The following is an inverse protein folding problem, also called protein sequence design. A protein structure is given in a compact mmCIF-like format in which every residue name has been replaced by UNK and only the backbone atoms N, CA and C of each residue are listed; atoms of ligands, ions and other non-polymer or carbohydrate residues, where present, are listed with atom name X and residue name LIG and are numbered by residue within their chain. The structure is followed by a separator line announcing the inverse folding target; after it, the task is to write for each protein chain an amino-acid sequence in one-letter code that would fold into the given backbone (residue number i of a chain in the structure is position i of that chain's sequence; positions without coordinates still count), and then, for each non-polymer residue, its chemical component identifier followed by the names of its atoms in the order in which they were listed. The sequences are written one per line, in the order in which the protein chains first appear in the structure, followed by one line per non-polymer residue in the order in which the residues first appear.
data_IF_427705099808
#
_entry.id   IF_427705099808
#
_cell.length_a   1.000
_cell.length_b   1.000
_cell.length_c   1.000
_cell.angle_alpha   90.00
_cell.angle_beta   90.00
_cell.angle_gamma   90.00
#
_symmetry.space_group_name_H-M   'P 1'
#
loop_
_entity.id
_entity.type
_entity.pdbx_description
1 polymer ?
#
# COMPACT_ATOMS: atom_id res chain seq x y z
N UNK A 1 -21.77 -14.46 -15.50
CA UNK A 1 -22.74 -13.52 -16.13
C UNK A 1 -22.19 -12.76 -17.23
N UNK A 2 -22.63 -13.51 -18.52
CA UNK A 2 -22.32 -12.46 -20.06
C UNK A 2 -22.52 -11.33 -19.63
N UNK A 3 -21.70 -10.17 -19.75
CA UNK A 3 -22.03 -8.96 -20.29
C UNK A 3 -22.90 -8.38 -21.24
N UNK A 4 -23.94 -7.33 -21.56
CA UNK A 4 -23.83 -6.43 -22.23
C UNK A 4 -23.28 -6.36 -23.38
N UNK A 5 -23.21 -7.24 -24.37
CA UNK A 5 -22.54 -7.15 -25.80
C UNK A 5 -21.91 -5.75 -26.71
N UNK A 6 -23.29 -5.24 -26.15
CA UNK A 6 -24.04 -4.33 -27.08
C UNK A 6 -22.82 -2.73 -27.05
N UNK A 7 -22.94 -1.75 -28.13
CA UNK A 7 -21.77 -0.73 -28.15
C UNK A 7 -21.95 0.50 -26.61
N UNK A 8 -23.76 0.41 -26.26
CA UNK A 8 -24.16 0.85 -25.27
C UNK A 8 -23.72 -0.02 -23.34
N UNK A 9 -23.94 -1.10 -23.60
CA UNK A 9 -23.47 -2.20 -22.80
C UNK A 9 -21.81 -1.96 -22.30
N UNK A 10 -20.61 -1.78 -23.67
CA UNK A 10 -19.86 -1.10 -23.55
C UNK A 10 -19.27 -0.36 -22.73
N UNK A 11 -20.01 0.91 -23.52
CA UNK A 11 -19.68 2.13 -22.36
C UNK A 11 -20.09 2.21 -21.16
N UNK A 12 -20.76 1.52 -20.67
CA UNK A 12 -21.45 1.53 -19.37
C UNK A 12 -20.52 1.05 -18.32
N UNK A 13 -20.11 -0.43 -18.70
CA UNK A 13 -19.09 -1.30 -18.45
C UNK A 13 -18.07 -0.33 -18.11
N UNK A 14 -17.60 0.78 -19.09
CA UNK A 14 -15.76 1.46 -18.80
C UNK A 14 -16.35 2.54 -17.86
N UNK A 15 -17.17 2.86 -18.02
CA UNK A 15 -17.68 4.28 -17.14
C UNK A 15 -17.83 3.62 -15.82
N UNK A 16 -18.25 2.37 -15.41
CA UNK A 16 -18.51 1.91 -14.12
C UNK A 16 -17.05 1.39 -13.78
N UNK A 17 -16.21 1.22 -14.66
CA UNK A 17 -14.96 0.92 -14.27
C UNK A 17 -13.77 1.74 -13.76
N UNK A 18 -14.04 3.06 -14.91
CA UNK A 18 -13.70 4.16 -14.35
C UNK A 18 -13.94 4.77 -13.31
N UNK A 19 -15.24 4.76 -12.37
CA UNK A 19 -15.56 5.21 -11.28
C UNK A 19 -14.82 4.35 -10.06
N UNK A 20 -15.21 3.19 -10.27
CA UNK A 20 -14.50 1.94 -9.20
C UNK A 20 -13.30 2.18 -9.23
N UNK A 21 -12.50 2.80 -10.32
CA UNK A 21 -10.86 2.78 -10.13
C UNK A 21 -10.64 4.17 -9.51
N UNK A 22 -11.44 5.10 -9.82
CA UNK A 22 -11.32 6.44 -8.77
C UNK A 22 -11.39 6.10 -7.46
N UNK A 23 -12.14 5.58 -7.15
CA UNK A 23 -12.83 5.25 -5.24
C UNK A 23 -11.51 4.35 -4.99
N UNK A 24 -11.71 3.30 -6.02
CA UNK A 24 -10.26 2.86 -5.35
C UNK A 24 -9.05 3.57 -4.77
N UNK A 25 -8.63 4.43 -5.80
CA UNK A 25 -7.21 5.36 -5.81
C UNK A 25 -7.39 6.41 -4.55
N UNK A 26 -8.68 6.90 -4.81
CA UNK A 26 -8.90 7.88 -2.96
C UNK A 26 -9.24 7.31 -1.81
N UNK A 27 -9.48 5.65 -2.35
CA UNK A 27 -9.75 4.87 -0.46
C UNK A 27 -8.83 4.95 0.31
N UNK A 28 -8.55 4.82 1.96
CA UNK A 28 -7.76 5.13 2.97
C UNK A 28 -6.59 4.02 2.61
N UNK A 29 -7.07 2.73 1.76
CA UNK A 29 -5.88 1.99 1.31
C UNK A 29 -5.31 1.53 -0.27
N UNK A 30 -6.03 3.11 -0.85
CA UNK A 30 -5.44 3.55 -1.89
C UNK A 30 -4.01 3.66 -2.31
N UNK A 31 -3.41 4.01 -3.50
CA UNK A 31 -2.05 4.55 -3.96
C UNK A 31 -2.19 5.74 -3.64
N UNK A 32 -3.41 6.89 -3.45
CA UNK A 32 -3.06 7.83 -3.05
C UNK A 32 -3.12 8.13 -1.59
N UNK A 33 -3.38 7.51 -0.85
CA UNK A 33 -3.33 6.92 0.89
C UNK A 33 -1.50 6.63 0.78
N UNK A 34 -0.88 6.34 0.34
CA UNK A 34 0.40 5.95 -0.15
C UNK A 34 1.38 7.34 0.92
N UNK A 35 1.91 7.31 1.94
CA UNK A 35 2.96 8.49 2.62
C UNK A 35 4.27 8.40 2.43
N UNK A 36 4.34 7.14 2.68
CA UNK A 36 6.04 6.33 2.46
C UNK A 36 6.42 5.20 2.88
N UNK A 37 7.34 4.30 2.25
CA UNK A 37 8.51 3.23 2.53
C UNK A 37 9.52 3.43 3.15
N UNK A 38 9.66 2.46 3.71
CA UNK A 38 10.75 2.20 4.86
C UNK A 38 10.99 1.20 5.00
N UNK A 39 12.36 0.88 4.48
CA UNK A 39 13.56 -0.04 4.39
C UNK A 39 14.10 -0.86 5.42
N UNK A 40 13.58 -1.60 5.97
CA UNK A 40 14.19 -2.32 7.33
C UNK A 40 15.10 -2.79 7.32
N UNK A 41 15.96 -3.02 6.62
CA UNK A 41 17.57 -3.65 6.65
C UNK A 41 18.19 -2.39 6.07
N UNK A 42 18.02 -0.68 5.77
CA UNK A 42 18.73 0.50 5.55
C UNK A 42 18.38 1.44 6.77
N UNK A 43 19.31 2.32 7.35
CA UNK A 43 20.83 1.50 7.07
C UNK A 43 20.94 0.12 7.34
N UNK A 44 22.22 -0.17 7.09
CA UNK A 44 22.48 -1.63 7.97
C UNK A 44 23.33 -1.68 9.33
N UNK A 45 22.35 -3.00 9.47
CA UNK A 45 22.69 -2.96 11.32
C UNK A 45 21.59 -1.97 12.07
N UNK A 46 20.62 -1.18 11.90
CA UNK A 46 19.95 -0.31 12.39
C UNK A 46 18.93 -1.64 12.45
N UNK A 47 18.24 -1.95 13.74
CA UNK A 47 17.47 -2.93 14.32
C UNK A 47 16.05 -2.37 14.86
N UNK A 48 16.42 -1.17 15.07
CA UNK A 48 15.24 -0.28 16.04
C UNK A 48 14.89 1.25 15.02
N UNK A 49 13.48 1.49 14.67
CA UNK A 49 13.17 2.22 14.04
C UNK A 49 11.81 2.82 14.96
N UNK A 50 12.06 4.53 15.23
CA UNK A 50 11.18 5.35 15.64
C UNK A 50 10.03 5.45 15.45
N UNK A 51 8.67 5.37 15.32
CA UNK A 51 7.31 5.68 15.43
C UNK A 51 7.11 7.29 15.77
N UNK A 52 6.38 8.21 14.83
CA UNK A 52 6.09 9.58 15.40
C UNK A 52 6.18 10.49 14.76
N UNK A 53 5.77 11.65 14.88
CA UNK A 53 5.72 12.53 13.62
C UNK A 53 6.68 14.18 13.87
N UNK A 54 8.33 13.76 14.83
CA UNK A 54 9.35 14.09 15.00
C UNK A 54 9.86 14.18 13.82
N UNK A 55 10.94 15.10 13.24
CA UNK A 55 11.99 14.77 12.35
C UNK A 55 12.78 13.84 12.28
N UNK A 56 13.45 13.26 13.65
CA UNK A 56 13.70 12.22 13.95
C UNK A 56 13.19 11.09 13.63
N UNK A 57 11.54 10.65 13.46
CA UNK A 57 11.52 9.44 13.52
C UNK A 57 11.54 8.79 12.24
N UNK A 58 11.87 7.53 12.16
CA UNK A 58 12.49 6.79 11.14
C UNK A 58 11.14 6.68 10.14
N UNK A 59 9.91 6.09 11.04
CA UNK A 59 8.48 5.93 10.68
C UNK A 59 8.20 7.36 10.93
N UNK A 60 8.34 7.66 9.84
CA UNK A 60 7.04 9.31 10.13
C UNK A 60 5.37 9.39 9.91
N UNK A 61 4.94 9.54 11.14
CA UNK A 61 3.39 10.00 11.18
C UNK A 61 2.92 11.44 10.46
N UNK A 62 1.96 11.67 10.39
CA UNK A 62 1.28 12.64 10.04
C UNK A 62 1.46 14.16 11.24
N UNK A 63 1.64 15.16 11.17
CA UNK A 63 1.83 15.70 12.79
C UNK A 63 0.29 15.97 13.18
N UNK A 64 -0.51 15.99 12.17
CA UNK A 64 -1.77 16.26 12.43
C UNK A 64 -2.69 15.25 13.64
N UNK A 65 -2.09 14.20 13.50
CA UNK A 65 -2.83 13.24 13.93
C UNK A 65 -2.21 11.85 15.10
N UNK A 66 -0.50 12.54 15.03
CA UNK A 66 0.41 12.27 16.19
C UNK A 66 1.21 12.57 16.15
N UNK A 67 1.75 12.04 17.84
CA UNK A 67 2.87 12.28 18.91
C UNK A 67 3.90 12.91 17.73
N UNK A 68 4.79 13.65 18.56
CA UNK A 68 6.43 13.42 18.01
C UNK A 68 6.92 12.08 18.16
N UNK A 69 6.81 11.64 19.35
CA UNK A 69 6.89 10.12 19.39
C UNK A 69 5.90 9.05 19.72
N UNK A 70 5.46 8.33 18.99
CA UNK A 70 4.21 7.33 19.38
C UNK A 70 4.76 6.10 19.47
N UNK A 71 5.68 5.20 19.61
CA UNK A 71 6.47 4.21 19.71
C UNK A 71 8.10 3.41 18.93
N UNK A 72 7.92 2.46 19.13
CA UNK A 72 8.98 1.83 18.23
C UNK A 72 8.96 0.87 17.68
N UNK A 73 9.52 0.38 16.00
CA UNK A 73 9.31 -0.96 15.52
C UNK A 73 10.62 -1.51 15.89
N UNK A 74 11.00 -2.83 16.01
CA UNK A 74 12.30 -3.43 16.42
C UNK A 74 12.07 -4.83 15.43
N UNK A 75 13.45 -4.87 14.61
CA UNK A 75 13.58 -6.11 13.58
C UNK A 75 14.47 -6.32 14.17
N UNK A 76 14.77 -8.03 14.51
CA UNK A 76 15.41 -9.09 15.20
C UNK A 76 15.14 -10.47 14.69
N UNK A 77 16.52 -11.27 13.80
CA UNK A 77 15.81 -12.40 12.98
C UNK A 77 15.03 -12.46 12.52
N UNK A 78 14.90 -11.29 11.60
CA UNK A 78 13.61 -11.35 10.23
C UNK A 78 12.09 -11.33 11.15
N UNK A 79 12.07 -11.27 12.70
CA UNK A 79 10.79 -10.99 13.23
C UNK A 79 10.80 -9.36 13.45
N UNK A 80 9.30 -8.31 13.05
CA UNK A 80 9.30 -7.25 13.13
C UNK A 80 7.62 -7.15 14.19
N UNK A 81 8.36 -7.01 15.78
CA UNK A 81 8.31 -6.19 16.21
C UNK A 81 7.89 -5.07 16.78
N UNK A 82 6.91 -4.24 17.42
CA UNK A 82 6.13 -3.01 17.62
C UNK A 82 6.40 -2.77 19.42
N UNK A 83 6.10 -1.22 19.42
CA UNK A 83 5.55 -1.05 20.98
C UNK A 83 5.26 0.43 20.68
N UNK A 84 3.94 0.68 21.51
CA UNK A 84 3.17 1.64 21.44
C UNK A 84 3.86 2.90 22.82
N UNK A 85 4.17 4.18 22.49
CA UNK A 85 4.24 4.66 24.01
C UNK A 85 2.67 5.03 24.70
N UNK A 86 2.95 4.76 26.20
CA UNK A 86 1.85 5.12 27.06
C UNK A 86 0.96 6.48 26.47
N UNK A 87 0.07 6.66 26.50
CA UNK A 87 -0.81 7.25 26.14
C UNK A 87 -1.39 7.83 24.69
N UNK A 88 -0.49 6.60 24.17
CA UNK A 88 -0.89 6.81 22.68
C UNK A 88 -1.81 5.96 22.38
N UNK A 89 -2.92 6.30 21.87
CA UNK A 89 -4.35 5.50 20.77
C UNK A 89 -3.91 4.61 19.28
N UNK A 90 -3.14 3.22 19.84
CA UNK A 90 -3.22 2.50 18.14
C UNK A 90 -4.24 1.17 18.03
N UNK A 91 -4.22 1.10 17.05
CA UNK A 91 -4.93 -0.37 16.70
C UNK A 91 -4.14 -1.85 15.66
N UNK A 92 -4.11 -2.22 15.93
CA UNK A 92 -3.97 -3.58 15.27
C UNK A 92 -4.84 -4.23 15.06
N UNK A 93 -5.14 -4.65 13.27
CA UNK A 93 -6.75 -5.12 13.24
C UNK A 93 -8.00 -4.29 13.41
N UNK A 94 -8.14 -2.78 13.67
CA UNK A 94 -9.16 -2.69 14.48
C UNK A 94 -9.31 -3.05 15.71
N UNK A 95 -7.74 -3.69 16.60
CA UNK A 95 -8.32 -3.79 17.99
C UNK A 95 -7.34 -3.34 19.05
N UNK A 96 -7.49 -2.47 19.99
CA UNK A 96 -6.16 -1.75 20.75
C UNK A 96 -5.37 -2.44 20.98
N UNK A 97 -4.13 -1.79 21.06
CA UNK A 97 -2.87 -2.24 21.16
C UNK A 97 -2.14 -1.46 21.53
N UNK A 98 -0.99 -2.06 22.24
CA UNK A 98 0.21 -1.31 22.91
C UNK A 98 1.38 -1.82 22.69
N UNK A 99 1.11 -3.21 21.45
CA UNK A 99 2.43 -3.45 21.09
C UNK A 99 2.01 -5.00 20.71
N UNK A 100 2.61 -5.85 20.16
CA UNK A 100 3.11 -6.87 19.29
C UNK A 100 3.86 -7.34 17.95
N UNK A 101 3.39 -7.80 17.27
CA UNK A 101 4.15 -8.61 15.96
C UNK A 101 3.33 -8.22 14.78
N UNK A 102 3.77 -7.69 13.92
CA UNK A 102 3.65 -7.33 12.36
C UNK A 102 4.14 -8.68 11.94
N UNK A 103 2.88 -9.38 11.03
CA UNK A 103 3.30 -10.40 9.96
C UNK A 103 2.64 -10.36 9.16
N UNK A 104 3.46 -10.55 8.14
CA UNK A 104 3.34 -10.79 6.61
C UNK A 104 2.27 -12.68 6.25
N UNK A 105 2.07 -12.11 5.41
CA UNK A 105 0.89 -13.35 5.01
C UNK A 105 2.06 -14.41 4.55
N UNK A 106 1.95 -15.88 4.84
CA UNK A 106 2.81 -16.53 4.41
C UNK A 106 2.13 -17.29 3.04
N UNK A 107 1.31 -17.25 2.45
CA UNK A 107 0.62 -17.90 1.46
C UNK A 107 0.58 -16.69 0.36
N UNK A 108 0.81 -15.17 0.53
CA UNK A 108 1.35 -14.03 -0.28
C UNK A 108 3.13 -13.34 -0.16
N UNK A 109 3.70 -14.15 0.32
CA UNK A 109 5.05 -13.16 1.06
C UNK A 109 5.30 -11.62 0.04
N UNK A 110 5.04 -11.90 -1.10
CA UNK A 110 5.41 -10.87 -1.68
C UNK A 110 4.56 -9.55 -1.29
N UNK A 111 3.28 -10.13 -1.23
CA UNK A 111 2.17 -9.18 -1.33
C UNK A 111 2.05 -8.67 0.40
N UNK A 112 1.31 -7.40 0.49
CA UNK A 112 1.09 -6.40 1.94
C UNK A 112 0.85 -7.24 2.82
N UNK A 113 0.97 -7.08 3.86
CA UNK A 113 0.73 -7.56 5.68
C UNK A 113 -0.74 -7.55 5.57
N UNK A 114 -1.26 -9.14 5.76
CA UNK A 114 -2.64 -8.90 6.25
C UNK A 114 -2.82 -7.77 7.75
N UNK A 115 -1.84 -7.86 8.18
CA UNK A 115 -1.87 -6.61 9.62
C UNK A 115 -1.64 -5.27 9.32
N UNK A 116 -2.50 -4.69 10.25
CA UNK A 116 -2.91 -3.14 9.86
C UNK A 116 -2.72 -2.26 11.49
N UNK A 117 -1.34 -2.34 11.58
CA UNK A 117 -1.12 -1.26 12.78
C UNK A 117 -1.67 0.13 12.13
N UNK A 118 -2.43 0.65 13.05
CA UNK A 118 -2.79 2.10 13.07
C UNK A 118 -3.03 3.25 14.20
N UNK A 119 -2.16 4.24 13.76
CA UNK A 119 -1.55 5.54 15.40
C UNK A 119 -2.28 6.51 13.90
N UNK A 120 -2.92 7.74 14.56
CA UNK A 120 -3.88 8.14 14.18
C UNK A 120 -4.78 8.46 13.04
N UNK A 121 -4.37 8.83 11.56
CA UNK A 121 -4.61 8.88 10.67
C UNK A 121 -3.64 7.64 9.45
N UNK A 122 -2.64 7.50 9.96
CA UNK A 122 -1.80 6.52 9.36
C UNK A 122 -2.02 4.99 9.85
N UNK A 123 -2.08 4.41 8.50
CA UNK A 123 -1.50 2.61 8.69
C UNK A 123 -0.24 2.36 8.19
N UNK A 124 0.16 1.56 9.18
CA UNK A 124 1.49 1.00 9.01
C UNK A 124 1.42 -0.63 8.64
N UNK A 125 2.22 -1.15 7.67
CA UNK A 125 1.76 -1.73 7.19
C UNK A 125 3.59 -2.77 6.30
N UNK A 126 3.39 -4.01 6.93
CA UNK A 126 4.68 -4.82 6.68
C UNK A 126 4.98 -5.51 5.27
N UNK A 127 5.59 -5.20 4.49
CA UNK A 127 5.50 -5.35 3.29
C UNK A 127 7.01 -6.19 3.05
N UNK A 128 6.87 -7.08 2.16
CA UNK A 128 7.95 -7.86 1.33
C UNK A 128 8.24 -7.75 -0.15
N UNK A 129 9.77 -7.39 -0.53
CA UNK A 129 9.63 -7.26 -1.81
C UNK A 129 11.05 -7.66 -2.49
N UNK A 130 10.93 -8.38 -3.56
CA UNK A 130 12.75 -8.89 -3.69
C UNK A 130 13.42 -9.59 -2.32
N UNK A 131 12.56 -10.10 -1.56
CA UNK A 131 13.27 -10.90 -0.41
C UNK A 131 13.28 -9.56 0.86
N UNK A 132 13.14 -8.48 0.85
CA UNK A 132 13.47 -7.26 1.89
C UNK A 132 12.30 -6.92 2.59
N UNK A 133 12.24 -6.93 3.62
CA UNK A 133 11.54 -6.03 4.55
C UNK A 133 11.22 -4.54 4.64
N UNK A 134 10.02 -4.31 4.51
CA UNK A 134 9.76 -3.02 4.14
C UNK A 134 8.51 -2.38 5.27
N UNK A 135 8.04 -0.93 5.64
CA UNK A 135 6.99 -0.86 6.27
C UNK A 135 6.57 0.58 4.92
N UNK A 136 5.37 0.05 4.65
CA UNK A 136 4.52 0.68 4.19
C UNK A 136 3.54 1.89 4.63
N UNK A 137 3.77 3.37 4.58
CA UNK A 137 3.19 3.92 5.26
C UNK A 137 1.65 4.46 4.67
N UNK A 138 0.41 4.60 4.56
CA UNK A 138 -0.58 4.95 4.13
C UNK A 138 -1.40 6.10 4.81
N UNK A 139 -1.50 7.16 4.45
CA UNK A 139 -2.62 8.33 5.38
C UNK A 139 -4.03 8.34 4.43
N UNK A 140 -4.88 8.26 5.57
CA UNK A 140 -5.67 8.18 4.89
C UNK A 140 -6.16 9.69 5.64
N UNK A 141 -5.72 10.87 5.46
CA UNK A 141 -5.84 11.92 4.48
C UNK A 141 -4.67 12.83 4.27
N UNK A 142 -4.27 11.97 3.21
CA UNK A 142 -3.14 11.98 2.29
C UNK A 142 -3.93 13.94 1.31
N UNK A 143 -3.11 14.72 1.43
CA UNK A 143 -3.70 15.45 0.80
C UNK A 143 -3.34 15.35 -1.16
N UNK A 144 -2.75 14.40 -1.68
CA UNK A 144 -3.01 13.52 -2.53
C UNK A 144 -4.52 13.26 -2.83
N UNK A 145 -4.84 12.82 -1.61
CA UNK A 145 -6.63 12.27 -1.65
C UNK A 145 -7.06 13.07 -2.15
N UNK A 146 -7.40 14.47 -1.58
CA UNK A 146 -8.07 15.51 -1.21
C UNK A 146 -7.92 16.23 -2.55
N UNK A 147 -6.78 16.18 -2.76
CA UNK A 147 -6.34 17.05 -4.57
C UNK A 147 -6.67 16.44 -5.74
N UNK A 148 -6.55 15.13 -5.79
CA UNK A 148 -6.58 14.67 -6.48
C UNK A 148 -7.32 14.61 -8.09
N UNK A 149 -7.18 15.43 -8.79
CA UNK A 149 -8.13 16.34 -9.95
C UNK A 149 -9.08 15.07 -10.65
N UNK A 150 -8.54 13.98 -10.67
CA UNK A 150 -9.27 12.72 -11.59
C UNK A 150 -7.75 12.33 -12.41
N UNK A 151 -8.49 11.43 -13.18
CA UNK A 151 -7.88 10.51 -14.50
C UNK A 151 -8.44 11.24 -15.90
N UNK A 152 -7.79 11.68 -16.61
CA UNK A 152 -7.74 12.16 -17.68
C UNK A 152 -7.82 10.93 -18.53
N UNK A 153 -9.21 10.79 -19.30
CA UNK A 153 -9.89 9.70 -20.09
C UNK A 153 -9.90 9.83 -21.78
N UNK A 154 -9.74 9.59 -22.62
CA UNK A 154 -10.15 9.36 -23.76
C UNK A 154 -11.46 9.29 -24.11
N UNK A 155 -12.47 9.35 -24.73
CA UNK A 155 -13.47 9.38 -24.97
C UNK A 155 -13.74 7.32 -25.24
N UNK A 156 -14.88 7.09 -24.53
CA UNK A 156 -15.31 5.94 -24.88
C UNK A 156 -15.83 5.07 -26.47
N UNK A 157 -15.10 4.18 -27.10
CA UNK A 157 -15.02 3.64 -28.50
C UNK A 157 -15.05 2.64 -28.52
N UNK A 158 -16.34 1.57 -28.74
CA UNK A 158 -16.36 0.38 -28.90
C UNK A 158 -15.54 -0.20 -30.18
N UNK A 159 -14.75 0.73 -31.22
CA UNK A 159 -14.01 0.17 -32.14
C UNK A 159 -13.05 -0.18 -31.31
N UNK A 160 -12.39 0.64 -30.33
CA UNK A 160 -11.16 0.03 -29.63
C UNK A 160 -11.27 -1.66 -28.98
N UNK A 161 -12.33 -1.92 -28.81
CA UNK A 161 -12.72 -2.99 -27.96
C UNK A 161 -12.13 -4.16 -28.97
N UNK A 162 -11.23 -5.33 -28.48
CA UNK A 162 -10.43 -6.08 -29.77
C UNK A 162 -11.03 -7.30 -28.62
N UNK A 163 -11.48 -8.47 -29.26
CA UNK A 163 -11.20 -9.52 -28.69
C UNK A 163 -9.97 -10.86 -28.91
N UNK A 164 -9.50 -11.03 -27.77
CA UNK A 164 -7.99 -11.50 -28.13
C UNK A 164 -7.79 -12.95 -27.24
N UNK A 165 -7.25 -14.15 -27.83
CA UNK A 165 -6.92 -15.19 -27.55
C UNK A 165 -5.69 -14.99 -26.94
N UNK A 166 -5.50 -15.22 -25.50
CA UNK A 166 -4.11 -15.48 -24.80
C UNK A 166 -3.13 -17.24 -25.11
N UNK A 167 -2.47 -16.65 -25.58
CA UNK A 167 -1.55 -18.02 -26.48
C UNK A 167 -0.20 -18.24 -25.85
N UNK A 168 -0.59 -18.74 -24.51
CA UNK A 168 1.24 -18.69 -23.96
C UNK A 168 1.82 -19.30 -24.39
N UNK A 169 3.30 -18.39 -24.18
CA UNK A 169 4.91 -19.54 -24.75
C UNK A 169 4.95 -20.42 -24.23
N UNK A 170 5.22 -21.79 -24.92
CA UNK A 170 5.42 -23.30 -25.02
C UNK A 170 6.99 -23.51 -25.64
N UNK A 171 7.95 -23.76 -25.08
CA UNK A 171 8.13 -23.66 -23.20
C UNK A 171 7.81 -21.89 -23.00
N UNK A 172 8.22 -21.29 -21.77
CA UNK A 172 7.94 -20.27 -21.36
C UNK A 172 8.77 -19.46 -21.83
N UNK A 173 9.10 -18.40 -22.19
CA UNK A 173 10.16 -17.52 -22.21
C UNK A 173 10.71 -16.39 -21.26
N UNK A 174 11.77 -16.43 -20.74
CA UNK A 174 12.31 -15.15 -19.81
C UNK A 174 12.03 -13.88 -20.43
N UNK A 175 11.53 -12.84 -19.88
CA UNK A 175 10.93 -11.29 -20.31
C UNK A 175 12.04 -11.04 -19.07
N UNK A 176 13.10 -10.11 -19.50
CA UNK A 176 14.17 -9.11 -18.78
C UNK A 176 13.00 -7.76 -18.64
N UNK A 177 12.38 -7.49 -17.44
CA UNK A 177 11.68 -6.38 -17.33
C UNK A 177 13.15 -5.22 -16.25
N UNK A 178 13.41 -4.08 -17.19
CA UNK A 178 13.54 -3.24 -16.40
C UNK A 178 13.03 -2.24 -15.35
N UNK A 179 13.15 -2.07 -13.91
CA UNK A 179 12.40 -1.18 -13.20
C UNK A 179 13.08 -0.08 -13.19
N UNK A 180 12.39 1.10 -12.77
CA UNK A 180 12.96 2.46 -12.34
C UNK A 180 14.14 2.79 -11.71
N UNK A 181 14.35 1.70 -11.22
CA UNK A 181 15.73 1.47 -10.46
C UNK A 181 16.86 1.11 -11.06
N UNK A 182 16.58 0.05 -12.57
CA UNK A 182 17.26 -0.63 -13.67
C UNK A 182 18.09 -2.23 -13.04
N UNK A 183 17.25 -2.69 -11.88
CA UNK A 183 17.39 -3.53 -11.57
C UNK A 183 16.73 -5.13 -12.47
#
# INVERSE_FOLDING_TARGET
MAGDESPEGYEQQVLSWRQMRLERLKSPDGWLAVSGLIWLDEPKGQTEFGIGSSEGSQIRLSRESSPASAGLVIVREGIVSFTINDGVEATLNGKATHGGILQIDPAKPEADSPDKLKVGHTSIHLIRRSGRLAIRLRDAKSPLIQNFPGEDWYPVDASYRVTAKFVPYDPPRPIQITNVRGA
#
